data_IF_518872066619
#
_entry.id   IF_518872066619
#
_cell.length_a   1.000
_cell.length_b   1.000
_cell.length_c   1.000
_cell.angle_alpha   90.00
_cell.angle_beta   90.00
_cell.angle_gamma   90.00
#
_symmetry.space_group_name_H-M   'P 1'
#
loop_
_entity.id
_entity.type
_entity.pdbx_description
1 polymer ?
#
# COMPACT_ATOMS: atom_id res chain seq x y z
N UNK A 1 -0.91 -10.39 -14.90
CA UNK A 1 -2.02 -10.64 -14.20
C UNK A 1 -1.53 -9.97 -12.85
N UNK A 2 -2.16 -8.80 -12.13
CA UNK A 2 -1.46 -8.29 -10.87
C UNK A 2 -2.09 -9.80 -9.69
N UNK A 3 -1.03 -9.84 -8.96
CA UNK A 3 -1.27 -10.25 -7.60
C UNK A 3 -1.43 -11.94 -7.88
N UNK A 4 -0.28 -12.50 -8.22
CA UNK A 4 0.05 -13.70 -8.24
C UNK A 4 1.02 -14.05 -6.78
N UNK A 5 0.03 -15.51 -6.35
CA UNK A 5 0.57 -15.80 -5.12
C UNK A 5 2.56 -15.97 -4.87
N UNK A 6 3.19 -15.11 -4.48
CA UNK A 6 4.65 -15.19 -4.03
C UNK A 6 4.69 -16.03 -3.14
N UNK A 7 4.09 -15.59 -1.67
CA UNK A 7 4.21 -16.04 -0.31
C UNK A 7 2.87 -16.48 0.17
N UNK A 8 2.84 -18.07 0.33
CA UNK A 8 1.93 -18.43 0.87
C UNK A 8 1.63 -18.74 2.17
N UNK A 9 0.61 -18.48 2.59
CA UNK A 9 -0.02 -19.06 4.16
C UNK A 9 -1.57 -19.81 3.86
N UNK A 10 -2.04 -20.00 5.19
CA UNK A 10 -3.39 -20.84 5.37
C UNK A 10 -4.57 -20.48 4.59
N UNK A 11 -4.58 -18.97 5.28
CA UNK A 11 -5.41 -17.71 5.15
C UNK A 11 -5.32 -16.68 3.93
N UNK A 12 -4.30 -16.70 3.76
CA UNK A 12 -3.66 -15.13 2.81
C UNK A 12 -2.26 -15.83 2.12
N UNK A 13 -2.10 -14.96 0.96
CA UNK A 13 -1.18 -14.66 0.30
C UNK A 13 -0.44 -13.49 0.04
N UNK A 14 1.03 -13.23 -0.21
CA UNK A 14 1.37 -12.32 -0.27
C UNK A 14 2.02 -11.95 -1.84
N UNK A 15 1.48 -11.32 -2.60
CA UNK A 15 2.28 -10.67 -3.84
C UNK A 15 2.95 -9.82 -4.13
N UNK A 16 3.77 -9.31 -4.39
CA UNK A 16 4.78 -8.10 -4.96
C UNK A 16 3.58 -6.92 -5.30
N UNK A 17 3.82 -5.83 -4.61
CA UNK A 17 3.05 -4.61 -5.01
C UNK A 17 3.06 -4.51 -6.71
N UNK A 18 2.04 -3.90 -7.36
CA UNK A 18 1.93 -3.26 -8.34
C UNK A 18 1.43 -1.77 -8.52
N UNK A 19 1.81 -0.89 -9.87
CA UNK A 19 1.22 -0.06 -10.07
C UNK A 19 -0.30 0.38 -9.77
N UNK A 20 -1.13 -0.68 -10.23
CA UNK A 20 -2.67 -0.99 -10.35
C UNK A 20 -2.83 -0.74 -8.57
N UNK A 21 -2.11 -1.14 -7.75
CA UNK A 21 -1.96 -1.00 -5.83
C UNK A 21 -1.82 0.63 -5.68
N UNK A 22 -1.50 1.41 -6.31
CA UNK A 22 -1.13 2.79 -5.88
C UNK A 22 -2.20 3.34 -4.89
N UNK A 23 -3.42 3.07 -6.14
CA UNK A 23 -4.73 4.06 -5.02
C UNK A 23 -4.98 3.46 -3.55
N UNK A 24 -5.20 2.09 -3.51
CA UNK A 24 -5.40 1.15 -2.40
C UNK A 24 -4.29 1.53 -1.01
N UNK A 25 -3.33 1.77 -1.31
CA UNK A 25 -1.96 2.15 -0.75
C UNK A 25 -2.43 3.42 0.16
N UNK A 26 -2.70 4.54 -0.79
CA UNK A 26 -3.28 5.71 -0.85
C UNK A 26 -4.03 5.94 0.21
N UNK A 27 -5.37 5.49 0.46
CA UNK A 27 -6.29 5.04 1.27
C UNK A 27 -5.69 4.16 2.33
N UNK A 28 -5.10 3.78 2.41
CA UNK A 28 -4.56 3.34 3.85
C UNK A 28 -3.38 3.81 4.42
N UNK A 29 -2.30 4.82 3.72
CA UNK A 29 -1.46 5.65 4.00
C UNK A 29 -2.42 6.91 4.80
N UNK A 30 -3.35 7.72 4.16
CA UNK A 30 -4.52 8.12 4.44
C UNK A 30 -5.11 7.82 5.80
N UNK A 31 -5.46 6.87 5.91
CA UNK A 31 -6.27 6.15 7.09
C UNK A 31 -5.73 6.18 8.53
N UNK A 32 -6.46 7.37 9.28
CA UNK A 32 -5.18 7.38 10.59
C UNK A 32 -5.45 6.24 11.71
N UNK A 33 -6.15 5.73 11.17
CA UNK A 33 -6.41 4.47 12.30
C UNK A 33 -5.75 2.75 11.55
N UNK A 34 -5.23 3.71 10.41
CA UNK A 34 -4.08 2.20 10.26
C UNK A 34 -2.24 3.01 9.81
N UNK A 35 -2.63 3.90 9.79
CA UNK A 35 -1.45 5.24 9.56
C UNK A 35 -0.44 5.17 11.10
N UNK A 36 -1.54 5.61 11.71
CA UNK A 36 -0.61 6.07 13.24
C UNK A 36 0.18 4.61 13.72
N UNK A 37 -0.78 3.68 14.19
CA UNK A 37 -0.16 2.58 14.46
C UNK A 37 1.13 1.74 14.03
N UNK A 38 1.64 2.11 12.45
CA UNK A 38 2.47 2.14 11.70
C UNK A 38 3.78 3.06 11.72
N UNK A 39 3.40 3.69 12.61
CA UNK A 39 4.23 5.03 13.20
C UNK A 39 4.18 6.24 11.74
N UNK A 40 3.52 6.17 11.20
CA UNK A 40 3.32 7.65 9.84
C UNK A 40 2.71 9.13 10.33
N UNK A 41 3.72 9.75 9.92
CA UNK A 41 3.55 10.93 9.92
C UNK A 41 1.92 11.85 9.57
N UNK A 42 1.27 11.71 10.68
CA UNK A 42 -0.52 11.90 10.62
C UNK A 42 -1.02 13.33 9.92
N UNK A 43 -0.08 14.34 10.40
CA UNK A 43 -0.03 15.39 9.56
C UNK A 43 -0.20 15.85 8.18
N UNK A 44 0.62 14.97 7.16
CA UNK A 44 0.39 15.14 6.00
C UNK A 44 -0.88 14.18 5.28
N UNK A 45 -0.95 14.36 3.92
CA UNK A 45 -1.93 13.30 3.20
C UNK A 45 -1.01 12.84 1.92
N UNK A 46 -0.84 11.70 1.68
CA UNK A 46 -0.65 11.28 0.46
C UNK A 46 -1.33 11.43 -0.57
N UNK A 47 -0.32 11.96 -2.04
CA UNK A 47 -1.60 12.00 -2.90
C UNK A 47 -0.90 10.59 -3.78
N UNK A 48 -2.27 10.38 -4.87
CA UNK A 48 -2.25 8.83 -5.38
C UNK A 48 -0.56 8.80 -6.36
N UNK A 49 -0.31 10.04 -6.96
CA UNK A 49 0.27 10.30 -7.80
C UNK A 49 2.14 9.71 -7.19
N UNK A 50 1.93 10.39 -5.90
CA UNK A 50 3.47 10.19 -5.48
C UNK A 50 3.40 9.01 -4.47
N UNK A 51 2.19 8.26 -4.90
CA UNK A 51 2.53 6.75 -3.82
C UNK A 51 2.73 5.74 -5.28
N UNK A 52 1.72 6.17 -6.67
CA UNK A 52 2.29 5.20 -7.77
C UNK A 52 4.22 5.37 -8.14
N UNK A 53 4.78 6.79 -7.71
CA UNK A 53 5.59 7.00 -7.57
C UNK A 53 6.58 5.98 -7.18
N UNK A 54 6.24 6.15 -5.38
CA UNK A 54 7.28 5.14 -4.57
C UNK A 54 6.96 3.44 -4.99
N UNK A 55 5.58 3.27 -5.73
CA UNK A 55 5.73 1.90 -5.64
C UNK A 55 6.66 1.07 -7.27
N UNK A 56 6.49 2.59 -8.31
CA UNK A 56 7.34 1.92 -9.36
C UNK A 56 8.92 2.09 -9.21
N UNK A 57 9.79 2.47 -8.24
CA UNK A 57 11.17 2.23 -7.34
C UNK A 57 11.26 0.65 -7.29
#
# INVERSE_FOLDING_TARGET
>A
MPHYKKITGQKCYLSPITSEDAEKWTQWDNDIEVALPLGDEVFSTTACEKSAEMIAD
#
